data_IF_313396797578
#
_entry.id   IF_313396797578
#
_cell.length_a   1.000
_cell.length_b   1.000
_cell.length_c   1.000
_cell.angle_alpha   90.00
_cell.angle_beta   90.00
_cell.angle_gamma   90.00
#
_symmetry.space_group_name_H-M   'P 1'
#
loop_
_entity.id
_entity.type
_entity.pdbx_description
1 polymer ?
#
# COMPACT_ATOMS: atom_id res chain seq x y z
N UNK A 1 17.59 -2.69 -30.67
CA UNK A 1 17.85 -1.75 -31.62
C UNK A 1 17.82 -2.15 -32.82
N UNK A 2 18.95 -3.35 -32.86
CA UNK A 2 19.08 -4.34 -34.47
C UNK A 2 17.70 -4.80 -34.56
N UNK A 3 17.41 -5.76 -33.82
CA UNK A 3 15.62 -6.11 -34.27
C UNK A 3 14.73 -5.33 -34.61
N UNK A 4 14.53 -3.88 -34.72
CA UNK A 4 13.96 -3.02 -34.22
C UNK A 4 13.78 -2.24 -36.03
N UNK A 5 15.70 -2.44 -36.39
CA UNK A 5 15.70 -1.88 -37.44
C UNK A 5 15.52 -2.51 -38.53
N UNK A 6 16.28 -4.15 -38.17
CA UNK A 6 15.25 -5.32 -39.18
C UNK A 6 14.02 -5.24 -39.45
N UNK A 7 13.23 -5.34 -38.24
CA UNK A 7 11.91 -5.17 -39.13
C UNK A 7 11.36 -4.29 -39.44
N UNK A 8 11.59 -2.86 -39.36
CA UNK A 8 11.91 -1.87 -40.21
C UNK A 8 12.20 -1.98 -41.53
N UNK A 9 12.96 -2.36 -41.80
CA UNK A 9 14.06 -2.50 -43.42
C UNK A 9 13.15 -3.42 -43.94
N UNK A 10 12.88 -4.83 -42.99
CA UNK A 10 11.74 -6.23 -44.03
C UNK A 10 9.98 -5.20 -44.38
N UNK A 11 9.84 -4.06 -43.71
CA UNK A 11 8.29 -3.68 -43.71
C UNK A 11 8.88 -2.18 -44.81
N UNK A 12 9.34 -1.74 -45.03
CA UNK A 12 10.06 -0.99 -45.84
C UNK A 12 10.74 -1.18 -47.34
N UNK A 13 10.33 -2.23 -47.91
CA UNK A 13 10.77 -2.47 -49.21
C UNK A 13 10.60 -1.76 -50.18
N UNK A 14 11.24 -0.31 -50.28
CA UNK A 14 11.29 1.01 -50.83
C UNK A 14 10.85 0.58 -52.32
N UNK A 15 9.63 -0.16 -52.74
CA UNK A 15 9.46 0.32 -54.30
C UNK A 15 9.24 1.49 -54.65
N UNK A 16 9.63 2.11 -55.50
CA UNK A 16 9.97 4.11 -56.41
C UNK A 16 8.33 4.16 -56.75
N UNK A 17 7.58 3.71 -56.22
CA UNK A 17 6.23 4.12 -56.92
C UNK A 17 4.77 4.55 -55.01
N UNK A 18 5.72 4.06 -54.22
CA UNK A 18 5.35 4.26 -52.85
C UNK A 18 4.86 5.84 -52.26
N UNK A 19 3.76 6.33 -52.24
CA UNK A 19 3.43 7.80 -51.78
C UNK A 19 4.10 7.24 -50.58
N UNK A 20 4.89 8.96 -49.64
CA UNK A 20 4.91 9.26 -48.37
C UNK A 20 4.24 8.86 -47.63
N UNK A 21 2.83 9.11 -47.54
CA UNK A 21 1.76 8.65 -46.29
C UNK A 21 1.56 7.16 -46.34
N UNK A 22 2.12 6.22 -47.23
CA UNK A 22 1.88 4.81 -47.16
C UNK A 22 2.71 4.53 -46.22
N UNK A 23 4.23 4.88 -46.59
CA UNK A 23 5.13 4.82 -45.54
C UNK A 23 5.32 4.95 -44.33
N UNK A 24 4.58 6.46 -44.46
CA UNK A 24 4.26 6.78 -42.61
C UNK A 24 3.10 6.10 -41.96
N UNK A 25 2.04 5.61 -42.61
CA UNK A 25 1.20 4.87 -42.22
C UNK A 25 1.32 3.46 -41.41
N UNK A 26 2.57 2.91 -42.71
CA UNK A 26 2.80 1.61 -42.52
C UNK A 26 3.87 1.89 -41.01
N UNK A 27 4.59 2.59 -40.63
CA UNK A 27 5.58 2.82 -39.70
C UNK A 27 4.71 3.63 -38.52
N UNK A 28 3.87 4.14 -38.86
CA UNK A 28 2.81 4.50 -36.93
C UNK A 28 2.60 2.89 -36.64
N UNK A 29 1.28 2.29 -37.96
CA UNK A 29 1.22 0.85 -37.61
C UNK A 29 2.01 0.12 -36.56
N UNK A 30 3.52 -0.02 -37.34
CA UNK A 30 4.34 -0.54 -36.81
C UNK A 30 4.67 -0.20 -35.08
N UNK A 31 4.81 1.35 -35.06
CA UNK A 31 4.90 1.70 -33.60
C UNK A 31 3.54 1.23 -33.12
N UNK A 32 2.40 1.34 -33.48
CA UNK A 32 1.37 1.00 -32.40
C UNK A 32 1.48 -0.03 -31.77
N UNK A 33 1.60 -1.12 -32.93
CA UNK A 33 1.76 -2.11 -32.60
C UNK A 33 2.73 -3.03 -31.28
N UNK A 34 3.85 -2.27 -31.82
CA UNK A 34 4.73 -2.27 -30.85
C UNK A 34 4.55 -1.61 -29.01
N UNK A 35 4.05 -0.46 -29.09
CA UNK A 35 3.56 0.38 -27.96
C UNK A 35 2.75 -0.51 -27.69
N UNK A 36 1.66 -1.17 -27.92
CA UNK A 36 0.16 -2.10 -27.38
C UNK A 36 1.17 -3.32 -27.20
N UNK A 37 2.23 -4.02 -27.49
CA UNK A 37 2.87 -5.13 -27.36
C UNK A 37 3.15 -4.68 -25.85
N UNK A 38 4.66 -3.86 -26.15
CA UNK A 38 5.20 -3.23 -25.00
C UNK A 38 4.11 -2.84 -23.56
N UNK A 39 3.20 -2.00 -23.61
CA UNK A 39 2.11 -1.97 -23.11
C UNK A 39 1.79 -3.65 -22.14
N UNK A 40 0.98 -4.29 -22.99
CA UNK A 40 0.74 -5.88 -22.49
C UNK A 40 1.56 -6.72 -21.60
N UNK A 41 3.26 -6.29 -22.05
CA UNK A 41 4.26 -7.47 -21.60
C UNK A 41 4.39 -6.72 -19.99
N UNK A 42 4.92 -4.85 -19.95
CA UNK A 42 4.62 -4.62 -18.82
C UNK A 42 3.35 -4.87 -18.09
N UNK A 43 2.27 -5.28 -18.45
CA UNK A 43 0.92 -5.16 -17.55
C UNK A 43 1.37 -6.76 -17.06
N UNK A 44 1.78 -8.01 -17.66
CA UNK A 44 1.77 -8.97 -17.37
C UNK A 44 3.11 -8.99 -16.08
N UNK A 45 4.39 -8.67 -16.64
CA UNK A 45 5.94 -8.23 -15.65
C UNK A 45 5.16 -7.66 -14.60
N UNK A 46 4.01 -8.07 -13.39
CA UNK A 46 3.91 -7.51 -12.18
C UNK A 46 4.54 -8.31 -11.45
N UNK A 47 5.54 -7.43 -11.11
CA UNK A 47 6.57 -8.11 -9.87
C UNK A 47 5.52 -8.89 -8.80
N UNK A 48 5.27 -9.96 -8.65
CA UNK A 48 4.73 -10.41 -7.13
C UNK A 48 5.89 -9.83 -6.24
N UNK A 49 5.11 -9.55 -5.19
CA UNK A 49 5.92 -9.26 -3.90
C UNK A 49 6.66 -10.51 -3.61
N UNK A 50 7.54 -10.71 -3.38
CA UNK A 50 8.74 -11.39 -3.35
C UNK A 50 8.27 -12.02 -1.63
N UNK A 51 7.63 -13.01 -1.85
CA UNK A 51 6.98 -13.18 -0.23
C UNK A 51 7.99 -14.08 0.71
N UNK A 52 9.18 -14.58 0.10
CA UNK A 52 10.43 -15.15 0.34
C UNK A 52 10.67 -14.32 1.71
N UNK A 53 10.61 -12.93 1.79
CA UNK A 53 11.35 -12.18 2.72
C UNK A 53 10.05 -12.01 3.57
N UNK A 54 9.11 -12.56 3.60
CA UNK A 54 8.20 -12.27 4.60
C UNK A 54 8.48 -13.48 5.58
N UNK A 55 7.89 -13.28 7.02
CA UNK A 55 8.21 -13.94 7.83
C UNK A 55 7.38 -15.04 8.03
N UNK A 56 8.35 -16.15 7.68
CA UNK A 56 7.05 -17.62 7.66
C UNK A 56 6.60 -18.16 9.27
N UNK A 57 7.27 -17.21 10.47
CA UNK A 57 6.95 -17.95 11.58
C UNK A 57 5.24 -17.12 12.34
N UNK A 58 5.33 -16.10 11.56
CA UNK A 58 3.36 -15.78 11.91
C UNK A 58 2.50 -16.38 12.50
N UNK A 59 2.18 -17.80 11.99
CA UNK A 59 1.43 -18.91 12.79
C UNK A 59 1.79 -19.33 14.07
N UNK A 60 3.24 -19.41 13.85
CA UNK A 60 3.87 -19.72 15.26
C UNK A 60 3.77 -18.88 16.51
N UNK A 61 4.05 -17.42 15.97
CA UNK A 61 4.09 -16.54 16.72
C UNK A 61 2.73 -15.96 17.50
N UNK A 62 1.46 -16.41 16.88
CA UNK A 62 0.26 -16.30 16.94
C UNK A 62 0.00 -17.19 17.97
N UNK A 63 0.04 -18.59 17.79
CA UNK A 63 0.36 -19.76 18.61
C UNK A 63 0.89 -19.90 19.74
N UNK A 64 1.86 -19.39 19.93
CA UNK A 64 2.72 -19.00 21.46
C UNK A 64 1.65 -17.89 21.87
N UNK A 65 0.98 -16.85 21.59
CA UNK A 65 0.58 -15.94 22.32
C UNK A 65 -0.43 -16.83 23.22
N UNK A 66 -0.01 -17.02 24.70
CA UNK A 66 -1.52 -17.45 25.72
C UNK A 66 -2.51 -16.53 25.49
N UNK A 67 -3.61 -17.31 25.32
CA UNK A 67 -5.06 -17.27 25.53
C UNK A 67 -5.28 -17.00 26.92
N UNK A 68 -4.77 -17.15 27.51
CA UNK A 68 -4.81 -17.37 29.37
C UNK A 68 -4.56 -15.85 29.76
N UNK A 69 -3.69 -14.96 29.07
CA UNK A 69 -3.59 -13.62 29.56
C UNK A 69 -4.51 -12.64 29.85
N UNK A 70 -5.75 -12.26 29.09
CA UNK A 70 -6.11 -11.91 29.47
C UNK A 70 -7.04 -12.11 30.69
N UNK A 71 -7.05 -11.38 32.13
CA UNK A 71 -7.64 -11.94 33.04
C UNK A 71 -8.66 -10.43 33.06
N UNK A 72 -9.80 -10.87 33.70
CA UNK A 72 -11.04 -10.27 34.72
C UNK A 72 -10.84 -8.97 34.55
N UNK A 73 -9.46 -8.24 34.97
CA UNK A 73 -9.14 -7.06 35.24
C UNK A 73 -8.13 -6.37 33.70
N UNK A 74 -7.57 -7.00 33.16
CA UNK A 74 -6.84 -6.47 32.16
C UNK A 74 -7.83 -5.06 31.58
N UNK A 75 -6.51 -4.25 31.31
CA UNK A 75 -6.88 -2.70 30.75
C UNK A 75 -7.46 -2.96 29.25
N UNK A 76 -8.66 -2.41 29.12
CA UNK A 76 -9.27 -1.97 27.59
C UNK A 76 -8.11 -1.30 27.19
N UNK A 77 -7.83 -1.71 25.85
CA UNK A 77 -6.63 -0.99 24.97
C UNK A 77 -8.20 0.06 23.34
N UNK A 78 -7.25 0.98 23.87
CA UNK A 78 -8.05 2.10 23.02
C UNK A 78 -6.85 3.20 22.23
N UNK A 79 -6.97 2.32 20.63
CA UNK A 79 -5.84 3.27 20.47
C UNK A 79 -6.49 3.90 18.85
N UNK A 80 -6.05 5.03 19.08
CA UNK A 80 -7.04 6.71 18.43
C UNK A 80 -5.58 6.81 17.11
N UNK A 81 -5.74 6.40 15.91
CA UNK A 81 -4.91 7.21 14.89
C UNK A 81 -5.63 8.33 14.40
N UNK A 82 -4.96 9.89 14.68
CA UNK A 82 -5.98 10.77 13.29
C UNK A 82 -5.12 11.15 12.20
N UNK A 83 -6.03 11.16 10.94
CA UNK A 83 -5.77 11.52 9.82
C UNK A 83 -5.26 12.70 9.72
N UNK A 84 -4.28 12.87 8.81
CA UNK A 84 -3.77 14.52 8.26
C UNK A 84 -3.65 15.68 9.57
N UNK A 85 -3.52 14.83 11.05
CA UNK A 85 -3.07 15.89 12.34
C UNK A 85 -1.80 16.62 12.44
N UNK A 86 -1.44 17.44 12.21
CA UNK A 86 0.06 18.04 12.08
C UNK A 86 0.21 18.43 13.79
N UNK A 87 1.21 18.26 13.89
CA UNK A 87 2.04 18.76 15.43
C UNK A 87 1.48 19.93 16.25
N UNK A 88 1.43 21.26 15.30
CA UNK A 88 0.69 22.37 15.23
C UNK A 88 -0.98 22.53 15.72
N UNK A 89 -1.59 20.93 15.78
CA UNK A 89 -3.04 21.17 15.55
C UNK A 89 -3.72 20.46 16.99
N UNK A 90 -3.08 20.85 17.85
CA UNK A 90 -3.32 20.76 18.96
C UNK A 90 -2.95 22.02 19.98
N UNK A 91 -3.99 22.03 21.22
CA UNK A 91 -3.89 23.17 21.90
C UNK A 91 -2.24 23.17 22.65
N UNK A 92 -1.84 21.95 23.14
CA UNK A 92 -0.87 21.92 24.06
C UNK A 92 0.50 22.15 23.73
N UNK A 93 0.32 22.42 22.18
CA UNK A 93 1.61 22.44 20.61
C UNK A 93 1.36 24.14 20.23
N UNK A 94 -0.07 24.77 20.62
CA UNK A 94 0.32 26.10 19.97
C UNK A 94 -1.12 25.91 18.79
N UNK A 95 -1.69 24.98 18.52
CA UNK A 95 -2.94 25.46 17.99
C UNK A 95 -3.92 26.56 18.07
N UNK A 96 -4.77 27.41 17.31
CA UNK A 96 -5.27 28.13 17.96
C UNK A 96 -6.78 28.09 18.48
N UNK A 97 -7.18 27.15 18.27
CA UNK A 97 -8.34 26.44 18.78
C UNK A 97 -7.73 25.37 19.74
N UNK A 98 -8.86 25.04 20.48
CA UNK A 98 -8.65 24.42 21.89
C UNK A 98 -9.20 22.97 21.79
N UNK A 99 -8.56 22.25 22.19
CA UNK A 99 -7.99 20.82 22.12
C UNK A 99 -7.90 20.08 23.50
N UNK A 100 -9.55 20.34 24.49
CA UNK A 100 -9.49 20.54 25.65
C UNK A 100 -9.35 18.65 26.07
N UNK A 101 -10.03 17.98 25.25
CA UNK A 101 -9.91 16.27 25.51
C UNK A 101 -8.92 15.50 25.14
N UNK A 102 -8.01 16.00 24.54
CA UNK A 102 -6.69 15.81 23.67
C UNK A 102 -5.81 15.94 24.92
N UNK A 103 -5.48 17.46 25.35
CA UNK A 103 -4.81 17.75 26.23
C UNK A 103 -4.56 17.26 27.89
N UNK A 104 -5.92 16.93 28.09
CA UNK A 104 -6.68 16.43 29.13
C UNK A 104 -5.72 14.92 29.16
N UNK A 105 -5.32 14.04 28.12
CA UNK A 105 -4.81 12.94 27.61
C UNK A 105 -3.32 12.95 28.13
N UNK A 106 -2.59 13.85 27.36
CA UNK A 106 -1.33 14.56 27.56
C UNK A 106 -0.99 14.64 29.32
N UNK A 107 -2.37 15.56 29.78
CA UNK A 107 -1.99 15.51 31.07
C UNK A 107 -2.24 15.06 32.35
N UNK A 108 -3.46 13.62 32.09
CA UNK A 108 -3.53 12.94 32.83
C UNK A 108 -2.19 11.17 31.98
N UNK A 109 -1.77 11.47 31.40
CA UNK A 109 -0.75 10.46 30.86
C UNK A 109 0.57 10.65 30.72
N UNK A 110 1.20 10.12 29.39
CA UNK A 110 2.51 10.53 29.19
C UNK A 110 2.31 10.81 27.69
N UNK A 111 3.11 12.38 27.62
CA UNK A 111 3.39 13.23 26.52
C UNK A 111 4.42 12.68 25.40
N UNK A 112 4.62 11.86 24.01
CA UNK A 112 6.05 11.69 23.97
C UNK A 112 6.71 12.74 22.79
N UNK A 113 7.30 13.19 23.04
CA UNK A 113 7.84 14.68 22.44
C UNK A 113 8.84 14.73 21.05
N UNK A 114 9.13 13.66 21.07
CA UNK A 114 9.97 12.60 19.79
C UNK A 114 9.54 12.10 19.20
N UNK A 115 8.25 11.60 18.93
CA UNK A 115 7.79 10.43 18.48
C UNK A 115 7.04 10.77 16.98
N UNK A 116 7.51 10.42 15.87
CA UNK A 116 7.59 10.62 14.44
C UNK A 116 6.66 9.15 14.12
N UNK A 117 5.22 9.64 12.89
CA UNK A 117 4.95 8.87 12.22
C UNK A 117 6.57 8.00 11.07
N UNK A 118 6.39 7.04 10.97
CA UNK A 118 7.58 5.93 10.34
C UNK A 118 6.87 6.60 8.75
N UNK A 119 6.20 7.51 8.56
CA UNK A 119 6.24 7.59 7.02
C UNK A 119 5.17 8.87 6.69
N UNK A 120 5.02 9.59 5.91
CA UNK A 120 4.59 11.14 5.80
C UNK A 120 2.84 11.01 4.76
N UNK A 121 2.55 9.91 4.29
CA UNK A 121 1.22 8.92 3.51
C UNK A 121 0.58 8.28 4.23
N UNK A 122 -0.90 7.86 4.25
CA UNK A 122 -1.47 7.71 5.43
C UNK A 122 -1.25 6.00 4.95
N UNK A 123 -1.42 5.19 3.92
CA UNK A 123 -1.47 3.76 3.95
C UNK A 123 -0.06 3.11 4.56
N UNK A 124 0.96 3.69 4.44
CA UNK A 124 2.50 3.76 4.74
C UNK A 124 2.40 3.89 6.18
N UNK A 125 1.81 4.84 6.99
CA UNK A 125 1.77 5.00 8.27
C UNK A 125 0.70 4.47 8.80
N UNK A 126 -0.36 3.84 8.38
CA UNK A 126 -0.90 3.08 8.82
C UNK A 126 -0.74 1.59 9.22
N UNK A 127 -0.14 1.31 7.89
CA UNK A 127 0.92 -0.24 8.26
C UNK A 127 1.67 0.14 9.51
N UNK A 128 2.62 1.24 9.46
CA UNK A 128 3.24 1.02 10.43
C UNK A 128 2.95 0.90 11.83
N UNK A 129 1.76 1.69 11.94
CA UNK A 129 1.20 1.57 13.32
C UNK A 129 0.71 0.64 13.83
N UNK A 130 -0.02 -0.27 12.67
CA UNK A 130 -0.51 -1.55 13.10
C UNK A 130 0.63 -2.74 13.19
N UNK A 131 1.56 -2.60 12.16
CA UNK A 131 2.74 -3.79 12.58
C UNK A 131 3.77 -3.67 13.34
N UNK A 132 4.11 -2.56 13.84
CA UNK A 132 5.24 -1.91 14.42
C UNK A 132 6.41 -2.17 13.73
N UNK A 133 5.91 -2.57 11.99
CA UNK A 133 7.21 -2.71 11.02
C UNK A 133 7.32 -1.17 10.21
N UNK A 134 8.62 -1.16 9.67
CA UNK A 134 8.44 0.30 8.62
C UNK A 134 7.90 -0.74 7.33
N UNK A 135 7.40 0.52 6.66
CA UNK A 135 6.04 0.26 5.71
C UNK A 135 7.64 -0.34 4.56
N UNK A 136 8.12 -0.27 4.19
CA UNK A 136 9.12 -1.15 3.36
C UNK A 136 9.42 -2.73 3.81
N UNK A 137 9.67 -3.06 5.14
CA UNK A 137 9.48 -4.51 5.08
C UNK A 137 8.42 -5.30 4.75
N UNK A 138 6.92 -4.75 4.64
CA UNK A 138 5.92 -5.37 4.16
C UNK A 138 5.77 -4.86 2.77
N UNK A 139 6.53 -3.90 1.96
CA UNK A 139 5.92 -3.46 0.81
C UNK A 139 4.55 -3.03 0.61
N UNK A 140 4.66 -2.07 1.84
CA UNK A 140 3.56 -1.33 2.10
C UNK A 140 3.99 0.61 1.92
N UNK A 141 5.06 0.63 1.33
CA UNK A 141 5.71 2.06 0.70
C UNK A 141 4.88 2.71 0.03
N UNK A 142 4.02 2.75 -0.52
CA UNK A 142 2.92 3.49 -1.28
C UNK A 142 1.69 3.48 -0.87
N UNK A 143 1.02 4.64 -1.15
CA UNK A 143 -0.54 4.94 -0.70
C UNK A 143 -1.01 3.55 -1.69
N UNK A 144 -2.01 2.94 -0.82
CA UNK A 144 -3.20 2.03 -1.36
C UNK A 144 -4.46 2.48 -1.92
N UNK A 145 -4.50 2.39 -3.15
CA UNK A 145 -5.70 2.96 -3.61
C UNK A 145 -6.84 1.80 -4.15
N UNK A 146 -7.99 2.09 -3.94
CA UNK A 146 -9.32 0.87 -3.74
C UNK A 146 -9.24 0.48 -4.80
N UNK A 147 -9.99 -1.19 -4.96
CA UNK A 147 -10.08 -2.10 -6.54
C UNK A 147 -11.18 -1.11 -7.23
N UNK A 148 -10.92 -0.33 -7.89
CA UNK A 148 -12.04 0.18 -8.66
C UNK A 148 -12.04 -0.56 -10.29
N UNK A 149 -13.07 -0.84 -11.16
CA UNK A 149 -13.08 -1.48 -12.14
C UNK A 149 -12.21 -0.49 -13.44
N UNK A 150 -11.67 -1.35 -14.17
CA UNK A 150 -10.63 -0.98 -15.25
C UNK A 150 -10.84 0.76 -15.95
N UNK A 151 -11.84 1.37 -15.64
CA UNK A 151 -11.81 2.20 -16.48
C UNK A 151 -11.84 3.57 -15.61
N UNK A 152 -11.40 3.59 -14.48
CA UNK A 152 -11.01 4.70 -13.56
C UNK A 152 -9.42 5.12 -13.64
N UNK A 153 -9.64 6.81 -13.21
CA UNK A 153 -8.69 7.15 -13.82
C UNK A 153 -7.34 7.07 -12.83
N UNK A 154 -7.67 6.02 -11.84
CA UNK A 154 -6.54 5.62 -10.80
C UNK A 154 -6.01 4.37 -11.03
N UNK A 155 -6.22 3.82 -11.90
CA UNK A 155 -6.03 2.07 -12.52
C UNK A 155 -4.61 2.49 -13.44
N UNK A 156 -4.61 3.61 -13.97
CA UNK A 156 -3.16 4.02 -14.18
C UNK A 156 -1.97 4.12 -13.11
N UNK A 157 -2.70 5.15 -12.29
CA UNK A 157 -1.63 5.30 -10.65
C UNK A 157 -1.21 3.62 -10.27
N UNK A 158 -2.21 2.62 -9.68
CA UNK A 158 -1.72 1.89 -9.61
C UNK A 158 -0.94 1.00 -10.25
N UNK A 159 -1.31 0.53 -11.42
CA UNK A 159 -0.01 -0.14 -12.34
C UNK A 159 1.09 0.51 -12.05
N UNK A 160 1.43 2.14 -12.26
CA UNK A 160 2.41 2.99 -12.12
C UNK A 160 3.26 2.16 -10.75
N UNK A 161 3.01 2.43 -9.69
CA UNK A 161 3.13 1.95 -8.56
C UNK A 161 3.35 0.46 -8.54
N UNK A 162 3.02 -0.28 -8.82
CA UNK A 162 3.02 -2.25 -8.70
C UNK A 162 4.31 -1.91 -9.55
N UNK A 163 4.90 -1.44 -11.00
CA UNK A 163 5.94 -1.84 -11.65
C UNK A 163 6.96 -0.70 -11.45
N UNK A 164 6.85 0.40 -10.94
CA UNK A 164 8.38 0.58 -10.60
C UNK A 164 8.66 0.88 -8.48
N UNK A 165 7.79 0.59 -8.12
CA UNK A 165 7.85 0.30 -6.67
C UNK A 165 8.05 -0.81 -6.11
N UNK A 166 7.62 -1.87 -6.91
CA UNK A 166 7.93 -3.01 -6.15
C UNK A 166 7.00 -3.29 -4.99
N UNK A 167 5.76 -2.47 -4.73
CA UNK A 167 5.74 -2.49 -3.62
C UNK A 167 3.83 -3.16 -3.42
N UNK A 168 2.98 -3.81 -2.81
CA UNK A 168 2.11 -4.30 -2.77
C UNK A 168 0.80 -3.31 -2.94
N UNK A 169 0.47 -3.32 -4.21
CA UNK A 169 -0.91 -2.14 -4.81
C UNK A 169 -1.96 -2.83 -4.41
N UNK A 170 -2.01 -4.21 -3.85
CA UNK A 170 -3.36 -4.04 -3.54
C UNK A 170 -3.56 -4.18 -2.41
N UNK A 171 -3.06 -4.08 -1.22
CA UNK A 171 -3.48 -4.24 0.37
C UNK A 171 -2.26 -4.78 1.33
N UNK A 172 -2.16 -4.49 2.60
CA UNK A 172 -1.61 -5.14 3.75
C UNK A 172 -1.61 -6.58 3.52
N UNK A 173 -0.03 -6.96 3.05
CA UNK A 173 -0.11 -9.03 2.81
C UNK A 173 -1.04 -9.39 4.68
N UNK A 174 -1.53 -10.44 4.18
CA UNK A 174 -2.15 -11.05 5.18
C UNK A 174 -1.32 -12.19 6.12
N UNK A 175 0.28 -11.97 5.52
CA UNK A 175 1.21 -12.68 6.40
C UNK A 175 1.92 -11.48 7.32
N UNK A 176 1.61 -10.18 7.85
CA UNK A 176 2.04 -9.60 8.37
C UNK A 176 1.07 -9.58 9.62
N UNK A 177 1.73 -9.07 11.14
CA UNK A 177 0.77 -9.35 11.94
C UNK A 177 0.63 -8.24 12.73
N UNK A 178 -0.77 -7.53 12.97
CA UNK A 178 -1.51 -6.34 13.43
C UNK A 178 -1.37 -6.80 14.70
N UNK A 179 -1.49 -5.17 15.59
CA UNK A 179 -1.51 -4.99 17.20
C UNK A 179 -3.10 -6.00 16.98
N UNK A 180 -3.81 -5.69 16.74
CA UNK A 180 -5.50 -6.49 17.13
C UNK A 180 -5.12 -8.52 16.97
N UNK A 181 -4.43 -8.79 15.70
CA UNK A 181 -4.29 -9.73 16.08
C UNK A 181 -3.70 -10.55 17.06
N UNK A 182 -2.65 -9.82 17.46
CA UNK A 182 -1.60 -9.83 18.68
C UNK A 182 -2.72 -10.00 19.64
N UNK A 183 -3.44 -8.71 20.15
CA UNK A 183 -4.09 -8.53 21.06
C UNK A 183 -5.44 -10.12 20.83
N UNK A 184 -6.43 -9.79 19.78
CA UNK A 184 -7.13 -11.58 19.75
C UNK A 184 -6.48 -12.75 20.39
N UNK A 185 -5.41 -12.68 19.85
CA UNK A 185 -4.43 -14.51 20.48
C UNK A 185 -4.21 -13.92 22.33
N UNK A 186 -4.25 -13.16 22.36
CA UNK A 186 -3.98 -12.56 23.73
C UNK A 186 -5.57 -13.12 24.63
N UNK A 187 -6.86 -12.35 23.45
CA UNK A 187 -8.20 -13.19 24.34
C UNK A 187 -8.62 -11.84 24.21
N UNK A 188 -8.42 -10.55 23.51
CA UNK A 188 -9.45 -9.64 23.49
C UNK A 188 -10.01 -9.91 22.69
N UNK A 189 -11.32 -8.66 22.74
CA UNK A 189 -12.24 -8.50 21.54
C UNK A 189 -11.61 -7.07 20.76
N UNK A 190 -11.78 -7.71 19.51
CA UNK A 190 -10.85 -6.31 18.72
C UNK A 190 -12.22 -5.64 17.94
N UNK A 191 -12.08 -4.27 17.26
CA UNK A 191 -12.48 -4.02 16.83
C UNK A 191 -11.73 -2.38 16.02
N UNK A 192 -12.48 -2.52 14.69
CA UNK A 192 -11.70 -1.18 13.87
C UNK A 192 -13.16 -0.28 13.55
N UNK A 193 -12.91 0.83 13.62
CA UNK A 193 -13.89 1.89 13.42
C UNK A 193 -12.51 3.10 12.34
N UNK A 194 -13.51 3.55 11.45
CA UNK A 194 -13.01 4.94 10.54
C UNK A 194 -12.15 4.16 9.51
N UNK A 195 -11.48 4.99 8.73
CA UNK A 195 -10.16 4.91 7.65
C UNK A 195 -9.42 3.73 8.00
N UNK A 196 -9.10 2.69 7.10
CA UNK A 196 -8.97 1.48 7.27
C UNK A 196 -7.32 1.88 6.34
N UNK A 197 -7.83 1.56 4.91
CA UNK A 197 -6.70 2.61 4.10
C UNK A 197 -5.64 1.04 3.67
N UNK A 198 -5.89 -0.11 3.89
CA UNK A 198 -4.84 -1.07 3.75
C UNK A 198 -5.33 -2.12 2.70
N UNK A 199 -6.25 -1.95 1.95
CA UNK A 199 -6.92 -2.65 1.05
C UNK A 199 -8.30 -2.60 1.20
N UNK A 200 -9.40 -3.26 0.26
CA UNK A 200 -11.25 -3.25 0.14
C UNK A 200 -11.21 -4.71 -0.20
N UNK A 201 -10.41 -5.84 -0.64
CA UNK A 201 -11.31 -7.08 -0.40
C UNK A 201 -10.03 -8.08 0.31
N UNK A 202 -10.85 -9.23 0.05
CA UNK A 202 -10.34 -10.33 0.30
C UNK A 202 -9.01 -10.22 1.78
N UNK A 203 -8.20 -10.86 1.85
CA UNK A 203 -7.33 -10.96 2.76
C UNK A 203 -6.89 -9.46 3.45
N UNK A 204 -7.51 -8.58 2.65
CA UNK A 204 -6.65 -7.25 2.90
C UNK A 204 -8.00 -6.50 4.02
N UNK A 205 -8.91 -6.73 4.06
CA UNK A 205 -9.90 -6.38 4.65
C UNK A 205 -9.60 -6.50 6.11
N UNK A 206 -10.17 -5.40 6.86
CA UNK A 206 -10.05 -5.07 8.43
C UNK A 206 -10.34 -6.20 9.43
N UNK A 207 -11.56 -6.98 8.89
CA UNK A 207 -12.18 -8.25 9.29
C UNK A 207 -11.11 -9.64 9.12
N UNK A 208 -10.28 -9.27 8.53
CA UNK A 208 -9.36 -10.76 8.09
C UNK A 208 -7.77 -10.36 8.73
N UNK A 209 -7.89 -9.27 9.32
CA UNK A 209 -6.38 -8.45 9.84
C UNK A 209 -6.44 -8.41 11.56
N UNK A 210 -6.80 -9.38 12.15
CA UNK A 210 -7.59 -8.97 13.80
C UNK A 210 -8.90 -8.91 14.13
#
# INVERSE_FOLDING_TARGET
IAVIVGVILCVVKIDKKVTLQKVLSRVLSVLLVFTTVAFVLTMNLRSKPNTERLWDGQDDYLKGIDKNKTKENSPNVLFILMDDLGYGDISANGAIYDTPNIDRIGEEGAQFTNFYSSYSVCSPARFAALTGRYPYRGYADNVIYPTVDTFSPFASTRIFNSVEMGGNADGMLGDEITIAEALKGAGYATGCFGKWHLGDYGEYLPTNQG
#
